data_IF_297065822204
#
_entry.id   IF_297065822204
#
_cell.length_a   1.000
_cell.length_b   1.000
_cell.length_c   1.000
_cell.angle_alpha   90.00
_cell.angle_beta   90.00
_cell.angle_gamma   90.00
#
_symmetry.space_group_name_H-M   'P 1'
#
loop_
_entity.id
_entity.type
_entity.pdbx_description
1 polymer ?
#
# COMPACT_ATOMS: atom_id res chain seq x y z
N UNK A 1 -45.63 -19.68 3.06
CA UNK A 1 -45.38 -18.09 2.18
C UNK A 1 -45.41 -16.91 3.31
N UNK A 2 -43.90 -16.48 3.27
CA UNK A 2 -43.39 -15.05 4.50
C UNK A 2 -43.70 -14.03 3.48
N UNK A 3 -44.81 -13.16 3.80
CA UNK A 3 -44.50 -12.27 2.79
C UNK A 3 -43.73 -10.83 3.44
N UNK A 4 -42.84 -10.83 2.80
CA UNK A 4 -41.59 -9.87 3.39
C UNK A 4 -42.13 -8.37 2.99
N UNK A 5 -42.54 -8.06 4.02
CA UNK A 5 -42.93 -6.03 4.06
C UNK A 5 -42.04 -5.42 3.59
N UNK A 6 -41.87 -5.21 1.86
CA UNK A 6 -40.65 -3.93 1.70
C UNK A 6 -41.34 -2.83 1.76
N UNK A 7 -42.36 -2.03 3.04
CA UNK A 7 -42.46 -1.15 3.11
C UNK A 7 -41.17 -0.19 3.59
N UNK A 8 -39.85 -0.27 3.53
CA UNK A 8 -39.06 0.65 3.23
C UNK A 8 -39.24 2.30 3.51
N UNK A 9 -39.66 2.33 3.99
CA UNK A 9 -40.43 3.93 4.36
C UNK A 9 -39.20 5.49 4.41
N UNK A 10 -39.77 5.59 2.67
CA UNK A 10 -39.09 7.10 2.16
C UNK A 10 -38.42 7.81 2.83
N UNK A 11 -39.65 8.39 3.75
CA UNK A 11 -39.87 9.61 4.93
C UNK A 11 -38.48 9.18 5.80
N UNK A 12 -38.49 7.82 6.25
CA UNK A 12 -37.03 7.74 6.95
C UNK A 12 -35.77 7.97 6.28
N UNK A 13 -35.85 7.59 5.25
CA UNK A 13 -34.60 7.40 4.28
C UNK A 13 -34.52 9.23 3.99
N UNK A 14 -35.52 10.10 3.73
CA UNK A 14 -35.60 11.49 3.46
C UNK A 14 -34.84 12.30 4.74
N UNK A 15 -35.48 11.88 6.11
CA UNK A 15 -35.19 12.29 7.31
C UNK A 15 -33.01 12.18 7.77
N UNK A 16 -33.06 11.08 7.74
CA UNK A 16 -31.64 10.24 7.74
C UNK A 16 -30.66 11.33 7.36
N UNK A 17 -31.41 11.54 5.73
CA UNK A 17 -30.50 12.29 4.70
C UNK A 17 -30.04 13.61 5.08
N UNK A 18 -31.44 14.23 5.67
CA UNK A 18 -31.48 15.79 5.87
C UNK A 18 -30.32 15.76 7.13
N UNK A 19 -29.73 14.99 7.82
CA UNK A 19 -29.12 14.39 9.17
C UNK A 19 -27.55 14.38 8.52
N UNK A 20 -27.50 14.09 7.65
CA UNK A 20 -26.08 13.89 6.82
C UNK A 20 -25.49 14.75 6.16
N UNK A 21 -26.44 15.25 5.66
CA UNK A 21 -26.18 16.33 4.60
C UNK A 21 -25.26 17.59 5.10
N UNK A 22 -25.60 18.17 6.21
CA UNK A 22 -24.61 18.56 6.61
C UNK A 22 -23.01 18.75 6.82
N UNK A 23 -23.16 17.17 7.46
CA UNK A 23 -21.66 16.74 7.76
C UNK A 23 -20.85 16.29 6.55
N UNK A 24 -21.65 16.27 5.27
CA UNK A 24 -21.15 15.88 4.12
C UNK A 24 -20.65 17.21 3.14
N UNK A 25 -21.50 18.40 3.25
CA UNK A 25 -21.55 19.75 2.70
C UNK A 25 -20.12 20.27 3.82
N UNK A 26 -20.07 20.04 5.23
CA UNK A 26 -18.51 20.15 5.86
C UNK A 26 -17.54 19.53 5.13
N UNK A 27 -17.54 18.32 4.81
CA UNK A 27 -16.57 17.55 4.50
C UNK A 27 -15.56 17.92 2.32
N UNK A 28 -17.27 18.30 1.87
CA UNK A 28 -16.61 18.81 1.07
C UNK A 28 -16.29 20.34 0.93
N UNK A 29 -16.55 20.79 2.18
CA UNK A 29 -15.83 22.50 1.93
C UNK A 29 -14.29 22.51 2.45
N UNK A 30 -14.04 21.11 2.96
CA UNK A 30 -12.30 21.43 3.51
C UNK A 30 -11.77 20.11 2.00
N UNK A 31 -12.16 19.31 1.98
CA UNK A 31 -11.74 18.67 0.43
C UNK A 31 -11.49 19.98 -0.68
N UNK A 32 -12.42 20.45 -0.85
CA UNK A 32 -12.06 21.72 -1.79
C UNK A 32 -11.42 22.61 -1.46
N UNK A 33 -10.80 23.38 0.06
CA UNK A 33 -10.24 23.62 0.40
C UNK A 33 -7.98 22.74 0.41
N UNK A 34 -8.55 21.44 0.53
CA UNK A 34 -7.44 20.90 -0.22
C UNK A 34 -6.82 20.54 -1.01
N UNK A 35 -7.80 20.59 -2.50
CA UNK A 35 -7.56 20.78 -3.50
C UNK A 35 -7.09 22.26 -4.33
N UNK A 36 -8.10 23.32 -3.54
CA UNK A 36 -7.34 24.59 -4.43
C UNK A 36 -6.15 25.06 -3.93
N UNK A 37 -5.54 24.27 -2.35
CA UNK A 37 -4.65 24.68 -1.99
C UNK A 37 -3.45 23.95 -1.52
N UNK A 38 -2.87 23.06 -2.48
CA UNK A 38 -1.40 22.58 -2.20
C UNK A 38 -0.56 23.55 -0.97
N UNK A 39 -0.37 22.29 0.39
CA UNK A 39 0.18 23.09 1.53
C UNK A 39 0.98 23.86 1.14
N UNK A 40 1.50 25.20 1.35
CA UNK A 40 2.54 26.33 1.39
C UNK A 40 3.84 25.61 1.72
N UNK A 41 4.54 25.59 0.76
CA UNK A 41 6.23 25.31 0.94
C UNK A 41 6.05 23.91 0.42
N UNK A 42 5.12 23.21 -0.66
CA UNK A 42 5.58 22.29 -1.54
C UNK A 42 5.54 22.61 -2.96
N UNK A 43 6.15 22.34 -3.86
CA UNK A 43 6.71 22.89 -4.89
C UNK A 43 5.60 21.52 -6.26
N UNK A 44 5.65 21.37 -7.39
CA UNK A 44 5.50 20.63 -8.16
C UNK A 44 6.65 19.18 -7.93
N UNK A 45 7.49 20.09 -7.75
CA UNK A 45 8.81 19.28 -7.87
C UNK A 45 9.11 18.52 -7.13
N UNK A 46 8.68 18.85 -5.55
CA UNK A 46 8.70 18.20 -4.41
C UNK A 46 7.45 17.36 -4.56
N UNK A 47 6.40 16.99 -5.12
CA UNK A 47 5.30 16.42 -5.61
C UNK A 47 5.65 15.43 -6.04
N UNK A 48 6.75 15.63 -7.45
CA UNK A 48 7.08 14.47 -7.81
C UNK A 48 8.07 13.71 -7.23
N UNK A 49 8.80 14.13 -6.42
CA UNK A 49 10.06 13.67 -5.11
C UNK A 49 9.43 13.05 -4.23
N UNK A 50 8.47 13.29 -3.79
CA UNK A 50 7.28 12.99 -2.72
C UNK A 50 6.82 11.22 -3.38
N UNK A 51 6.50 11.57 -4.89
CA UNK A 51 5.62 10.16 -5.46
C UNK A 51 6.63 9.33 -5.83
N UNK A 52 7.71 9.53 -6.50
CA UNK A 52 8.67 8.69 -6.36
C UNK A 52 9.97 8.02 -5.37
N UNK A 53 9.88 8.95 -4.03
CA UNK A 53 10.79 8.72 -3.14
C UNK A 53 9.89 9.50 -2.00
N UNK A 54 8.93 7.93 -1.45
CA UNK A 54 8.10 8.82 -0.38
C UNK A 54 8.90 8.74 0.88
N UNK A 55 8.96 9.74 1.53
CA UNK A 55 10.04 10.03 3.03
C UNK A 55 9.87 8.87 3.93
N UNK A 56 8.72 7.92 4.06
CA UNK A 56 9.09 6.91 5.01
C UNK A 56 9.90 5.89 4.87
N UNK A 57 10.59 5.69 3.49
CA UNK A 57 10.92 3.93 2.89
C UNK A 57 12.39 4.47 3.28
N UNK A 58 13.14 6.04 3.50
CA UNK A 58 14.80 6.48 3.70
C UNK A 58 15.44 6.47 5.02
N UNK A 59 15.78 5.73 5.76
CA UNK A 59 16.20 6.39 7.15
C UNK A 59 17.21 7.05 7.59
N UNK A 60 17.38 8.09 6.54
CA UNK A 60 18.99 8.44 6.84
C UNK A 60 18.66 9.74 6.75
N UNK A 61 17.37 10.62 6.91
CA UNK A 61 17.47 12.29 7.08
C UNK A 61 17.39 12.39 8.53
N UNK A 62 17.48 11.55 9.97
CA UNK A 62 17.41 11.49 11.32
C UNK A 62 19.31 11.68 11.48
N UNK A 63 19.65 12.80 11.18
CA UNK A 63 21.01 13.11 11.58
C UNK A 63 21.48 14.67 11.26
N UNK A 64 21.75 15.43 11.63
CA UNK A 64 22.38 17.03 11.85
C UNK A 64 21.22 18.08 11.48
N UNK A 65 20.74 17.89 13.33
CA UNK A 65 20.60 19.69 13.67
C UNK A 65 21.09 19.95 15.38
N UNK A 66 22.01 19.09 15.47
CA UNK A 66 22.44 18.98 16.81
C UNK A 66 23.08 20.46 16.99
N UNK A 67 22.27 21.46 17.70
CA UNK A 67 23.08 23.30 17.70
C UNK A 67 24.26 22.84 18.41
N UNK A 68 25.22 22.83 18.71
CA UNK A 68 26.03 23.44 19.50
C UNK A 68 26.47 25.00 19.90
N UNK A 69 25.94 24.72 21.31
CA UNK A 69 26.55 26.11 21.70
C UNK A 69 27.77 27.02 21.47
N UNK A 70 28.11 27.94 20.81
CA UNK A 70 29.02 28.35 21.36
C UNK A 70 29.54 28.87 22.38
N UNK A 71 30.78 28.53 22.98
CA UNK A 71 32.00 28.99 24.45
C UNK A 71 33.03 29.24 24.06
N UNK A 72 33.37 31.33 23.68
CA UNK A 72 34.22 31.83 23.27
C UNK A 72 35.28 31.62 24.82
N UNK A 73 36.40 31.00 25.04
CA UNK A 73 37.51 31.58 25.80
C UNK A 73 38.82 31.17 25.13
N UNK A 74 39.59 31.85 24.87
CA UNK A 74 40.72 31.70 24.41
C UNK A 74 41.87 31.23 25.35
N UNK A 75 43.15 30.67 24.87
CA UNK A 75 44.06 30.09 25.82
C UNK A 75 45.13 28.92 25.85
N UNK A 76 45.69 29.15 24.71
CA UNK A 76 47.07 28.03 24.45
C UNK A 76 47.99 27.70 25.56
N UNK A 77 48.83 26.76 25.08
CA UNK A 77 49.97 25.91 26.24
C UNK A 77 49.99 25.09 26.83
N UNK A 78 50.68 23.48 25.77
CA UNK A 78 51.90 22.47 26.29
C UNK A 78 51.31 21.55 27.59
N UNK A 79 52.40 20.71 27.24
CA UNK A 79 52.68 19.41 27.77
C UNK A 79 52.36 18.70 29.55
N UNK A 80 51.95 17.46 29.38
CA UNK A 80 53.19 16.44 29.87
C UNK A 80 53.51 15.72 31.20
N UNK A 81 53.46 15.06 31.71
CA UNK A 81 52.69 13.92 32.39
C UNK A 81 52.89 14.45 33.86
N UNK A 82 52.44 13.33 34.53
CA UNK A 82 51.68 12.20 36.05
C UNK A 82 53.44 12.15 36.89
N UNK A 83 52.79 11.82 37.90
CA UNK A 83 52.36 12.14 39.67
C UNK A 83 53.44 12.32 40.90
N UNK A 84 53.70 11.41 41.82
CA UNK A 84 52.17 11.18 42.86
C UNK A 84 52.40 11.31 44.60
N UNK A 85 51.97 11.72 45.25
CA UNK A 85 52.03 11.53 46.82
C UNK A 85 50.63 11.15 47.51
N UNK A 86 50.43 10.71 48.74
CA UNK A 86 51.29 9.69 49.66
C UNK A 86 50.34 9.11 50.85
N UNK A 87 50.46 7.74 51.01
CA UNK A 87 50.45 7.17 52.13
C UNK A 87 49.33 6.76 52.92
N UNK A 88 48.74 6.02 53.38
CA UNK A 88 48.14 5.42 54.98
C UNK A 88 48.71 3.70 54.37
N UNK A 89 48.88 3.05 55.95
CA UNK A 89 49.47 1.94 56.01
C UNK A 89 48.71 0.84 56.86
N UNK A 90 49.37 -0.24 56.25
CA UNK A 90 48.65 -1.41 56.95
C UNK A 90 48.62 -2.99 56.29
N UNK A 91 49.97 -3.64 56.41
CA UNK A 91 50.98 -4.26 57.13
C UNK A 91 49.93 -5.54 57.28
N UNK A 92 50.21 -6.60 56.41
CA UNK A 92 50.16 -7.72 57.33
C UNK A 92 51.39 -8.59 56.15
N UNK A 93 52.51 -9.81 56.91
CA UNK A 93 53.54 -10.52 56.37
C UNK A 93 53.33 -11.59 55.53
N UNK A 94 54.31 -11.71 54.63
CA UNK A 94 54.35 -12.70 53.96
C UNK A 94 54.47 -14.43 54.58
N UNK A 95 54.12 -15.22 54.16
CA UNK A 95 54.29 -16.25 54.30
C UNK A 95 53.94 -17.46 53.02
N UNK A 96 54.82 -17.64 51.54
CA UNK A 96 54.64 -18.19 50.71
C UNK A 96 55.33 -19.60 51.24
N UNK A 97 54.44 -20.76 50.96
CA UNK A 97 54.90 -22.24 50.87
C UNK A 97 54.16 -23.17 50.25
N UNK A 98 55.01 -23.57 49.38
CA UNK A 98 54.83 -24.57 47.97
C UNK A 98 54.54 -25.69 48.15
N UNK A 99 53.44 -26.46 47.97
CA UNK A 99 54.65 -28.09 47.26
C UNK A 99 54.52 -29.16 48.71
N UNK A 100 54.45 -30.53 48.22
CA UNK A 100 53.40 -31.08 46.97
C UNK A 100 52.18 -32.03 47.94
N UNK A 101 52.07 -33.19 46.89
CA UNK A 101 50.77 -33.90 46.66
C UNK A 101 49.87 -34.56 47.38
N UNK A 102 48.25 -34.75 46.94
CA UNK A 102 48.45 -36.57 47.13
C UNK A 102 46.65 -36.47 46.18
N UNK A 103 46.60 -37.60 45.46
CA UNK A 103 45.57 -38.01 44.62
C UNK A 103 44.30 -37.48 45.01
N UNK A 104 42.97 -37.92 43.63
CA UNK A 104 42.28 -38.21 43.62
C UNK A 104 41.17 -38.17 44.68
N UNK A 105 40.12 -37.39 44.46
CA UNK A 105 38.44 -37.56 44.74
C UNK A 105 37.68 -37.40 44.44
N UNK A 106 36.84 -38.14 43.54
CA UNK A 106 35.86 -38.29 42.67
C UNK A 106 34.64 -37.57 43.36
N UNK A 107 34.62 -36.32 43.27
CA UNK A 107 33.59 -35.92 44.30
C UNK A 107 32.19 -35.74 43.23
N UNK A 108 31.46 -36.21 43.04
CA UNK A 108 30.40 -36.02 42.21
C UNK A 108 29.49 -34.36 42.51
N UNK A 109 30.17 -33.66 41.76
CA UNK A 109 29.86 -32.18 41.73
C UNK A 109 27.93 -32.23 41.96
N UNK A 110 28.19 -32.11 43.37
CA UNK A 110 26.71 -31.44 43.55
C UNK A 110 26.31 -29.91 42.96
N UNK A 111 25.94 -29.60 41.71
CA UNK A 111 25.96 -28.23 41.39
C UNK A 111 24.42 -27.51 42.65
N UNK A 112 25.00 -26.49 43.29
CA UNK A 112 24.36 -26.04 43.86
C UNK A 112 23.28 -25.27 43.49
N UNK A 113 21.97 -25.05 44.57
CA UNK A 113 21.04 -25.16 43.67
C UNK A 113 21.02 -23.38 43.37
N UNK A 114 20.15 -23.16 42.11
CA UNK A 114 20.21 -21.95 41.59
C UNK A 114 19.58 -21.10 42.78
N UNK A 115 20.41 -20.02 42.76
CA UNK A 115 20.42 -18.75 44.05
C UNK A 115 19.47 -17.84 44.22
N UNK A 116 18.50 -17.73 45.06
CA UNK A 116 17.06 -16.85 45.12
C UNK A 116 17.10 -15.70 44.13
N UNK A 117 18.12 -14.77 43.92
CA UNK A 117 18.25 -14.00 43.04
C UNK A 117 18.31 -14.14 41.64
N UNK A 118 18.89 -15.26 40.95
CA UNK A 118 18.47 -15.91 39.84
C UNK A 118 17.39 -16.92 39.22
N UNK A 119 16.73 -16.90 40.11
CA UNK A 119 15.31 -17.62 40.19
C UNK A 119 14.40 -16.51 39.99
N UNK A 120 14.79 -15.35 41.03
CA UNK A 120 13.66 -14.32 40.69
C UNK A 120 13.77 -13.65 39.31
N UNK A 121 14.78 -13.30 39.09
CA UNK A 121 15.38 -12.62 37.58
C UNK A 121 15.04 -13.78 36.47
N UNK A 122 15.01 -14.79 36.48
CA UNK A 122 14.48 -16.01 35.47
C UNK A 122 12.86 -15.58 35.44
N UNK A 123 12.34 -15.32 36.27
CA UNK A 123 11.08 -15.20 36.47
C UNK A 123 10.58 -14.16 36.04
N UNK A 124 10.91 -12.76 36.39
CA UNK A 124 10.99 -11.60 35.14
C UNK A 124 11.04 -11.45 33.97
N UNK A 125 11.93 -12.55 33.80
CA UNK A 125 12.46 -12.12 31.90
C UNK A 125 11.18 -13.34 31.43
N UNK A 126 10.77 -14.52 32.00
CA UNK A 126 10.20 -15.49 31.51
C UNK A 126 8.41 -14.63 31.08
N UNK A 127 8.72 -13.05 32.01
CA UNK A 127 6.69 -12.47 32.16
C UNK A 127 7.22 -11.50 30.67
N UNK A 128 8.33 -10.48 30.84
CA UNK A 128 9.04 -9.55 30.33
C UNK A 128 8.88 -10.43 28.72
N UNK A 129 9.53 -11.25 28.72
CA UNK A 129 9.26 -11.66 26.74
C UNK A 129 7.89 -12.51 26.34
N UNK A 130 6.98 -12.54 27.29
CA UNK A 130 5.79 -13.05 27.64
C UNK A 130 5.08 -11.74 26.68
N UNK A 131 5.28 -10.70 27.13
CA UNK A 131 4.41 -9.25 26.60
C UNK A 131 5.72 -8.70 25.33
N UNK A 132 6.61 -8.95 24.89
CA UNK A 132 6.96 -8.95 23.61
C UNK A 132 7.19 -9.88 22.91
N UNK A 133 6.53 -11.17 23.05
CA UNK A 133 5.75 -12.02 21.92
C UNK A 133 4.57 -11.52 21.78
N UNK A 134 3.82 -11.09 22.72
CA UNK A 134 2.37 -10.51 22.32
C UNK A 134 2.56 -9.24 21.59
N UNK A 135 3.60 -8.16 21.38
CA UNK A 135 3.54 -7.34 20.44
C UNK A 135 3.90 -7.54 19.64
N UNK A 136 4.77 -8.66 19.58
CA UNK A 136 5.21 -9.25 18.09
C UNK A 136 4.31 -9.95 17.18
N UNK A 137 3.43 -10.71 17.86
CA UNK A 137 2.79 -11.33 16.89
C UNK A 137 1.20 -10.54 16.19
N UNK A 138 1.06 -9.43 17.17
CA UNK A 138 0.04 -7.92 17.06
C UNK A 138 0.81 -7.00 16.01
N UNK A 139 1.41 -7.24 15.85
CA UNK A 139 2.28 -6.52 15.13
C UNK A 139 2.30 -7.07 13.29
N UNK A 140 2.74 -8.50 13.76
CA UNK A 140 2.91 -9.23 12.35
C UNK A 140 1.50 -9.66 11.70
N UNK A 141 0.17 -9.91 12.35
CA UNK A 141 -0.85 -10.01 12.24
C UNK A 141 -1.51 -8.34 11.51
N UNK A 142 -0.99 -7.68 11.73
CA UNK A 142 -1.25 -6.10 11.27
C UNK A 142 -0.38 -6.11 9.96
N UNK A 143 0.41 -6.23 9.76
CA UNK A 143 1.84 -6.77 8.37
C UNK A 143 0.86 -7.42 7.32
N UNK A 144 0.53 -8.45 7.86
CA UNK A 144 -0.33 -9.84 6.89
C UNK A 144 -1.40 -8.80 6.16
N UNK A 145 -2.09 -8.28 7.32
CA UNK A 145 -3.76 -7.95 6.71
C UNK A 145 -3.04 -6.86 6.11
N UNK A 146 -2.11 -5.86 6.05
CA UNK A 146 -1.72 -4.76 5.16
C UNK A 146 -1.42 -5.23 3.76
N UNK A 147 -0.49 -6.55 3.57
CA UNK A 147 -0.31 -7.16 2.51
C UNK A 147 -1.34 -7.57 1.71
N UNK A 148 -2.78 -8.59 2.77
CA UNK A 148 -3.80 -8.55 1.63
C UNK A 148 -4.64 -7.26 1.09
N UNK A 149 -4.53 -6.37 2.23
CA UNK A 149 -5.84 -5.00 1.66
C UNK A 149 -4.58 -4.74 0.30
N UNK A 150 -3.48 -4.70 0.19
CA UNK A 150 -2.54 -4.00 -1.03
C UNK A 150 -3.19 -4.79 -2.18
N UNK A 151 -2.82 -6.17 -1.91
CA UNK A 151 -2.73 -7.03 -3.14
C UNK A 151 -4.62 -7.47 -3.52
N UNK A 152 -5.32 -6.74 -2.61
CA UNK A 152 -7.10 -6.94 -3.06
C UNK A 152 -7.04 -5.59 -4.12
N UNK A 153 -6.62 -4.44 -3.45
CA UNK A 153 -6.72 -3.07 -3.85
C UNK A 153 -5.93 -3.06 -5.58
N UNK A 154 -4.73 -4.04 -5.62
CA UNK A 154 -4.00 -3.72 -6.90
C UNK A 154 -4.99 -4.85 -7.97
N UNK A 155 -5.71 -5.80 -7.15
CA UNK A 155 -6.47 -7.26 -7.59
C UNK A 155 -8.17 -6.44 -8.51
N UNK A 156 -8.88 -5.38 -7.73
CA UNK A 156 -9.58 -3.96 -7.85
C UNK A 156 -9.34 -3.34 -9.20
N UNK A 157 -8.12 -2.64 -8.98
CA UNK A 157 -7.47 -1.47 -9.68
C UNK A 157 -7.20 -2.27 -11.09
N UNK A 158 -7.22 -3.65 -11.30
CA UNK A 158 -6.89 -4.28 -12.56
C UNK A 158 -8.25 -4.84 -13.35
N UNK A 159 -9.16 -5.15 -12.48
CA UNK A 159 -10.40 -5.48 -12.93
C UNK A 159 -11.34 -3.97 -13.25
N UNK A 160 -11.29 -3.04 -12.76
CA UNK A 160 -11.46 -1.40 -13.36
C UNK A 160 -11.45 -1.42 -14.63
N UNK A 161 -9.97 -1.07 -14.44
CA UNK A 161 -9.23 -1.00 -15.77
C UNK A 161 -9.64 -1.85 -16.69
N UNK A 162 -9.64 -3.13 -17.15
CA UNK A 162 -9.93 -3.97 -17.60
C UNK A 162 -11.68 -4.09 -18.29
N UNK A 163 -12.62 -3.59 -17.36
CA UNK A 163 -13.76 -3.38 -17.43
C UNK A 163 -13.88 -1.88 -18.18
N UNK A 164 -13.22 -0.98 -17.76
CA UNK A 164 -13.52 0.05 -18.46
C UNK A 164 -13.07 0.34 -20.06
N UNK A 165 -11.66 -0.63 -19.83
CA UNK A 165 -11.64 -0.38 -21.60
C UNK A 165 -12.45 -1.77 -22.53
N UNK A 166 -13.11 -2.46 -22.11
CA UNK A 166 -14.26 -3.57 -22.50
C UNK A 166 -15.36 -2.57 -22.51
N UNK A 167 -16.00 -1.62 -22.08
CA UNK A 167 -16.90 -0.56 -22.22
C UNK A 167 -16.56 0.16 -23.03
N UNK A 168 -15.20 0.93 -22.99
CA UNK A 168 -14.92 1.95 -24.30
C UNK A 168 -14.63 1.04 -25.49
N UNK A 169 -14.08 -0.17 -25.82
CA UNK A 169 -14.24 -1.04 -27.08
C UNK A 169 -15.63 -1.13 -27.51
N UNK A 170 -16.40 -1.55 -26.79
CA UNK A 170 -18.11 -1.99 -26.88
C UNK A 170 -18.43 -0.63 -27.53
N UNK A 171 -18.67 0.14 -26.91
CA UNK A 171 -19.34 1.23 -26.85
C UNK A 171 -18.62 1.85 -28.27
N UNK A 172 -17.67 1.74 -28.95
CA UNK A 172 -16.84 2.10 -30.21
C UNK A 172 -17.59 0.97 -31.13
N UNK A 173 -17.71 -0.02 -31.15
CA UNK A 173 -18.03 -1.19 -31.81
C UNK A 173 -19.33 -0.84 -31.71
N UNK A 174 -20.33 -0.18 -30.73
CA UNK A 174 -21.70 0.48 -31.46
C UNK A 174 -21.84 1.01 -32.02
N UNK A 175 -20.84 2.35 -31.52
CA UNK A 175 -20.72 3.41 -32.82
C UNK A 175 -20.72 3.40 -33.99
N UNK A 176 -19.78 2.44 -34.27
CA UNK A 176 -19.22 1.85 -35.53
C UNK A 176 -20.75 1.16 -36.57
N UNK A 177 -21.01 0.38 -35.68
CA UNK A 177 -21.94 -0.43 -36.12
C UNK A 177 -23.31 0.90 -36.47
N UNK A 178 -23.65 1.73 -36.04
CA UNK A 178 -24.62 2.82 -36.32
C UNK A 178 -23.89 3.37 -37.32
N UNK A 179 -22.23 4.40 -37.33
CA UNK A 179 -21.59 4.80 -38.90
C UNK A 179 -22.19 3.51 -40.29
N UNK A 180 -21.85 2.20 -39.86
CA UNK A 180 -22.10 1.28 -41.02
C UNK A 180 -23.30 1.59 -41.42
N UNK A 181 -24.42 1.56 -40.72
CA UNK A 181 -26.08 1.46 -40.78
C UNK A 181 -26.37 2.67 -41.40
N UNK A 182 -25.80 4.02 -40.89
CA UNK A 182 -25.95 4.93 -41.56
C UNK A 182 -25.32 5.05 -43.05
N UNK A 183 -24.16 4.80 -43.30
CA UNK A 183 -23.45 4.84 -44.43
C UNK A 183 -24.66 3.98 -45.43
N UNK A 184 -25.00 2.48 -45.09
CA UNK A 184 -25.48 1.55 -45.69
C UNK A 184 -27.14 2.12 -46.03
N UNK A 185 -27.76 3.01 -45.31
CA UNK A 185 -29.00 3.77 -45.50
C UNK A 185 -28.82 4.89 -46.21
N UNK A 186 -27.55 5.49 -46.52
CA UNK A 186 -27.59 6.93 -47.45
C UNK A 186 -27.50 6.41 -49.04
N UNK A 187 -28.81 7.33 -49.13
CA UNK A 187 -29.38 7.29 -50.79
C UNK A 187 -27.94 8.01 -51.77
N UNK A 188 -27.61 7.26 -52.45
CA UNK A 188 -26.32 7.41 -53.45
C UNK A 188 -27.22 8.73 -54.31
N UNK A 189 -28.28 8.41 -55.08
CA UNK A 189 -28.77 9.77 -56.00
C UNK A 189 -28.83 10.82 -55.98
N UNK A 190 -28.84 11.28 -54.36
CA UNK A 190 -28.89 12.58 -53.80
C UNK A 190 -27.39 13.20 -53.61
N UNK A 191 -26.36 12.02 -54.03
CA UNK A 191 -24.51 12.75 -53.40
C UNK A 191 -24.31 13.18 -54.81
N UNK A 192 -23.27 14.10 -54.82
CA UNK A 192 -22.12 14.54 -56.01
C UNK A 192 -21.41 13.12 -56.44
N UNK A 193 -21.27 13.15 -57.73
CA UNK A 193 -20.92 11.72 -58.04
C UNK A 193 -19.66 11.64 -57.81
N UNK A 194 -18.45 12.70 -57.32
CA UNK A 194 -17.42 12.03 -56.46
C UNK A 194 -17.81 11.06 -55.07
N UNK A 195 -18.43 11.79 -54.45
CA UNK A 195 -19.40 11.41 -53.02
C UNK A 195 -19.65 10.08 -53.25
N UNK A 196 -20.62 9.66 -54.24
CA UNK A 196 -21.24 8.65 -54.40
C UNK A 196 -20.40 7.55 -54.82
N UNK A 197 -19.18 7.54 -55.83
CA UNK A 197 -18.41 6.27 -55.82
C UNK A 197 -17.65 6.18 -54.14
N UNK A 198 -17.34 7.28 -53.84
CA UNK A 198 -16.72 7.07 -52.24
C UNK A 198 -17.84 6.18 -51.44
N UNK A 199 -19.20 6.57 -51.20
CA UNK A 199 -19.76 5.97 -50.49
C UNK A 199 -20.46 4.20 -51.27
N UNK A 200 -20.37 4.21 -52.43
CA UNK A 200 -20.68 2.91 -52.89
C UNK A 200 -19.11 2.13 -52.70
N UNK A 201 -18.60 2.25 -52.96
CA UNK A 201 -17.12 1.57 -52.34
C UNK A 201 -17.34 1.37 -51.07
N UNK A 202 -17.37 2.64 -50.20
CA UNK A 202 -17.50 1.56 -48.68
C UNK A 202 -18.61 0.86 -48.43
N UNK A 203 -20.34 1.34 -48.79
CA UNK A 203 -21.31 0.53 -48.64
C UNK A 203 -20.55 -1.41 -49.02
N UNK A 204 -19.94 -1.39 -50.25
CA UNK A 204 -19.09 -2.94 -50.80
C UNK A 204 -18.45 -3.23 -49.75
N UNK A 205 -17.78 -2.39 -49.12
CA UNK A 205 -16.58 -2.98 -48.09
C UNK A 205 -17.19 -3.44 -46.64
N UNK A 206 -18.55 -2.41 -46.26
CA UNK A 206 -19.44 -2.96 -45.22
C UNK A 206 -19.92 -4.48 -45.30
N UNK A 207 -20.45 -4.30 -46.37
CA UNK A 207 -20.89 -6.13 -46.84
C UNK A 207 -20.65 -6.87 -46.63
N UNK A 208 -19.13 -6.86 -47.24
CA UNK A 208 -17.80 -7.84 -47.15
C UNK A 208 -17.31 -7.91 -45.74
N UNK A 209 -17.72 -6.75 -44.56
CA UNK A 209 -17.23 -7.05 -43.36
C UNK A 209 -18.51 -7.96 -42.82
N UNK A 210 -19.61 -7.47 -42.69
CA UNK A 210 -20.58 -8.36 -42.62
C UNK A 210 -20.83 -9.54 -43.49
N UNK A 211 -20.60 -10.02 -43.97
CA UNK A 211 -20.58 -11.64 -45.03
C UNK A 211 -19.48 -12.37 -43.84
N UNK A 212 -18.02 -11.47 -43.80
CA UNK A 212 -17.65 -12.11 -43.07
C UNK A 212 -17.83 -12.71 -41.62
N UNK A 213 -18.11 -11.86 -40.47
CA UNK A 213 -18.55 -11.62 -39.41
C UNK A 213 -20.02 -13.05 -39.16
N UNK A 214 -20.44 -13.44 -40.50
CA UNK A 214 -21.77 -14.14 -40.18
C UNK A 214 -22.97 -13.07 -40.34
N UNK A 215 -22.96 -12.08 -40.27
CA UNK A 215 -24.09 -11.20 -39.88
C UNK A 215 -25.22 -10.90 -40.94
N UNK A 216 -25.09 -11.99 -41.87
CA UNK A 216 -25.99 -11.58 -43.21
C UNK A 216 -26.08 -13.60 -42.85
N UNK A 217 -27.36 -13.74 -42.61
CA UNK A 217 -27.93 -15.17 -42.14
C UNK A 217 -27.62 -16.09 -43.63
N UNK A 218 -27.72 -17.64 -43.73
CA UNK A 218 -27.95 -18.49 -44.26
C UNK A 218 -29.18 -18.46 -44.84
N UNK A 219 -29.05 -17.47 -45.93
CA UNK A 219 -30.81 -17.45 -46.47
C UNK A 219 -30.39 -18.23 -47.99
N UNK A 220 -29.71 -19.66 -47.46
CA UNK A 220 -29.25 -20.67 -48.67
C UNK A 220 -29.82 -22.14 -48.17
N UNK A 221 -30.96 -22.36 -47.85
CA UNK A 221 -31.90 -24.06 -47.90
C UNK A 221 -33.03 -23.48 -48.31
N UNK A 222 -33.08 -23.44 -50.19
CA UNK A 222 -34.19 -23.32 -50.60
C UNK A 222 -34.21 -25.09 -51.44
N UNK A 223 -35.15 -25.64 -50.56
CA UNK A 223 -35.76 -26.79 -50.94
C UNK A 223 -37.47 -26.54 -50.88
N UNK A 224 -37.87 -25.78 -52.04
CA UNK A 224 -38.56 -25.90 -52.49
C UNK A 224 -38.63 -27.09 -53.20
N UNK A 225 -39.23 -28.68 -52.66
CA UNK A 225 -39.70 -30.00 -52.90
C UNK A 225 -41.66 -29.63 -53.16
N UNK A 226 -41.96 -29.77 -54.66
CA UNK A 226 -42.97 -30.05 -55.26
C UNK A 226 -43.50 -31.43 -54.18
N UNK A 227 -44.89 -31.55 -53.56
CA UNK A 227 -45.72 -32.03 -53.92
C UNK A 227 -46.74 -32.39 -52.66
#
# INVERSE_FOLDING_TARGET
MGACDDTRNTSALVKNWQKIQPAVNKFHSFYEQLERHPRRGITPDDMEILKNHPKWCSGEFTKQYGSKKQKIMDGSFLDNPSPPTSTTLGSFDTIDLDSPMNEDTNSNGVVRPQGRKAAKEKKRRMNDDKGVIEVLNNLHCTIERQIDFNREELELKRETLKLEKEFRERNQRMNERKNQEHIMNTDLNKLQPALRLAYEKMQAQIMKEWERDGLLGDVFDSEILDL
#
